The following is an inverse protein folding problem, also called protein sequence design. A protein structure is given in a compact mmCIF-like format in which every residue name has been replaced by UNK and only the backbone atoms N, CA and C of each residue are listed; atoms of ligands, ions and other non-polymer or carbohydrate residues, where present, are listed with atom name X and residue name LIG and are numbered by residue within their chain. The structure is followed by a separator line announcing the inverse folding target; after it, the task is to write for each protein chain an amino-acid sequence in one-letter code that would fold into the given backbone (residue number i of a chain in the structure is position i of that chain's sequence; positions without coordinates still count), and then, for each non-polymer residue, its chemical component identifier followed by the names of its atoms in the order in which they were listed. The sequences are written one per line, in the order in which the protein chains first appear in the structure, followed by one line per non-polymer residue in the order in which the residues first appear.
data_IF_669939587730
#
_entry.id   IF_669939587730
#
_cell.length_a   1.000
_cell.length_b   1.000
_cell.length_c   1.000
_cell.angle_alpha   90.00
_cell.angle_beta   90.00
_cell.angle_gamma   90.00
#
_symmetry.space_group_name_H-M   'P 1'
#
loop_
_entity.id
_entity.type
_entity.pdbx_description
1 polymer ?
#
# COMPACT_ATOMS: atom_id res chain seq x y z
N UNK A 1 10.65 -5.57 -18.33
CA UNK A 1 9.40 -5.33 -20.42
C UNK A 1 9.67 -6.51 -21.06
N UNK A 2 8.78 -7.42 -21.19
CA UNK A 2 8.82 -8.00 -22.64
C UNK A 2 8.33 -7.33 -24.00
N UNK A 3 9.04 -6.54 -24.71
CA UNK A 3 8.57 -6.12 -25.50
C UNK A 3 7.14 -4.97 -25.95
N UNK A 4 5.93 -5.55 -25.14
CA UNK A 4 5.17 -4.04 -25.12
C UNK A 4 4.89 -4.31 -23.77
N UNK A 5 5.48 -4.20 -22.78
CA UNK A 5 5.29 -3.86 -21.58
C UNK A 5 5.51 -2.93 -21.17
N UNK A 6 4.54 -1.86 -20.08
CA UNK A 6 5.14 -0.21 -19.50
C UNK A 6 6.37 -0.77 -19.14
N UNK A 7 6.33 -1.46 -17.83
CA UNK A 7 7.03 -2.08 -16.55
C UNK A 7 7.26 -3.18 -16.80
N UNK A 8 7.83 -4.02 -16.28
CA UNK A 8 8.13 -5.13 -15.72
C UNK A 8 7.07 -5.82 -14.54
N UNK A 9 6.79 -6.39 -14.07
CA UNK A 9 6.07 -6.98 -12.50
C UNK A 9 6.26 -6.10 -11.45
N UNK A 10 5.14 -5.38 -11.24
CA UNK A 10 5.67 -3.96 -10.37
C UNK A 10 4.72 -4.09 -8.93
N UNK A 11 5.16 -5.04 -8.40
CA UNK A 11 4.32 -5.51 -6.93
C UNK A 11 4.40 -4.73 -5.82
N UNK A 12 3.63 -4.55 -4.97
CA UNK A 12 3.93 -3.39 -3.84
C UNK A 12 5.03 -4.44 -2.73
N UNK A 13 5.73 -3.08 -2.22
CA UNK A 13 6.34 -3.98 -0.91
C UNK A 13 5.88 -3.67 0.28
N UNK A 14 6.95 -4.32 0.95
CA UNK A 14 6.08 -4.26 2.34
C UNK A 14 6.61 -3.01 2.99
N UNK A 15 5.11 -2.28 3.73
CA UNK A 15 4.94 -0.57 4.15
C UNK A 15 5.84 -0.09 5.55
N UNK A 16 5.69 -1.77 6.37
CA UNK A 16 6.62 -1.54 7.60
C UNK A 16 8.03 -1.00 7.40
N UNK A 17 8.57 -1.53 6.41
CA UNK A 17 9.87 -1.23 6.44
C UNK A 17 9.79 0.67 6.37
N UNK A 18 9.07 1.25 6.17
CA UNK A 18 8.60 2.71 5.33
C UNK A 18 8.46 3.58 6.78
N UNK A 19 7.84 2.84 7.39
CA UNK A 19 7.73 3.59 8.67
C UNK A 19 8.18 4.41 9.65
N UNK A 20 9.61 4.48 9.88
CA UNK A 20 10.06 5.30 10.48
C UNK A 20 10.23 6.64 9.69
N UNK A 21 10.02 6.52 8.30
CA UNK A 21 10.09 8.04 6.91
C UNK A 21 8.28 8.10 6.77
N UNK A 22 7.50 7.99 7.53
CA UNK A 22 6.25 8.33 7.32
C UNK A 22 6.01 10.07 7.25
N UNK A 23 6.33 10.07 8.79
CA UNK A 23 5.64 11.72 9.31
C UNK A 23 6.65 12.03 8.75
N UNK A 24 7.95 12.20 8.38
CA UNK A 24 8.83 13.31 7.21
C UNK A 24 8.20 13.44 5.92
N UNK A 25 7.73 12.32 5.31
CA UNK A 25 7.42 12.55 4.26
C UNK A 25 5.80 13.24 4.48
N UNK A 26 5.14 12.14 5.06
CA UNK A 26 3.73 13.20 4.87
C UNK A 26 3.81 15.09 5.18
N UNK A 27 4.22 15.34 6.47
CA UNK A 27 5.08 16.18 6.67
C UNK A 27 5.19 17.55 6.08
N UNK A 28 6.36 17.22 4.92
CA UNK A 28 6.78 17.99 4.11
C UNK A 28 6.39 17.82 2.98
N UNK A 29 5.53 17.19 2.53
CA UNK A 29 5.10 17.14 0.94
C UNK A 29 3.75 17.47 1.08
N UNK A 30 2.79 17.44 2.23
CA UNK A 30 1.47 17.05 1.65
C UNK A 30 0.78 15.91 0.77
N UNK A 31 1.11 14.76 1.25
CA UNK A 31 1.17 13.29 0.37
C UNK A 31 -0.18 13.11 0.94
N UNK A 32 -1.30 12.82 0.26
CA UNK A 32 -2.67 12.59 0.36
C UNK A 32 -2.71 10.58 0.88
N UNK A 33 -1.79 10.00 -0.04
CA UNK A 33 -1.82 8.82 0.60
C UNK A 33 -0.53 8.10 -0.14
N UNK A 34 -0.78 6.64 0.03
CA UNK A 34 0.53 5.44 -0.11
C UNK A 34 -0.17 4.37 -0.47
N UNK A 35 0.75 3.52 -0.95
CA UNK A 35 0.29 1.85 -1.36
C UNK A 35 1.46 1.29 -1.19
N UNK A 36 0.93 -0.04 -0.27
CA UNK A 36 2.15 -1.25 -0.04
C UNK A 36 1.10 -2.58 0.05
N UNK A 37 2.15 -3.07 0.46
CA UNK A 37 1.72 -4.21 0.84
C UNK A 37 2.14 -4.25 2.48
N UNK A 38 1.00 -5.56 3.37
CA UNK A 38 1.20 -5.47 4.96
C UNK A 38 0.95 -4.64 5.63
N UNK A 39 0.36 -4.89 6.99
CA UNK A 39 0.11 -3.80 7.89
C UNK A 39 1.18 -2.41 7.98
N UNK A 40 0.75 -1.66 8.82
CA UNK A 40 1.52 -0.13 9.15
C UNK A 40 1.67 -0.57 10.64
N UNK A 41 2.70 -0.21 10.82
CA UNK A 41 3.08 -0.47 12.24
C UNK A 41 2.71 0.77 13.32
N UNK A 42 2.47 1.11 14.66
CA UNK A 42 2.22 2.19 15.47
C UNK A 42 2.31 3.72 14.81
N UNK A 43 3.40 4.02 14.77
CA UNK A 43 3.90 5.13 14.53
C UNK A 43 3.84 5.83 13.26
N UNK A 44 3.50 4.44 11.80
CA UNK A 44 2.96 5.08 10.74
C UNK A 44 1.38 5.29 10.79
N UNK A 45 0.94 4.45 11.41
CA UNK A 45 -0.74 4.94 11.83
C UNK A 45 -0.99 6.03 12.59
N UNK A 46 -0.51 6.88 13.64
CA UNK A 46 -0.26 7.60 14.45
C UNK A 46 -0.23 8.99 13.21
N UNK A 47 0.92 8.88 12.00
CA UNK A 47 1.28 10.00 11.33
C UNK A 47 0.65 10.27 10.39
N UNK A 48 -0.15 9.01 9.76
CA UNK A 48 -1.54 8.87 8.86
C UNK A 48 -2.70 9.39 9.59
N UNK A 49 -2.99 9.25 10.50
CA UNK A 49 -4.02 9.83 11.37
C UNK A 49 -3.94 11.95 11.42
N UNK A 50 -2.37 11.82 11.73
CA UNK A 50 -1.97 13.48 12.13
C UNK A 50 -2.09 14.21 10.52
N UNK A 51 -1.82 13.50 9.72
CA UNK A 51 -2.16 14.44 8.17
C UNK A 51 -2.66 14.06 7.35
N UNK A 52 -4.12 13.18 8.36
CA UNK A 52 -5.57 13.17 7.63
C UNK A 52 -4.82 12.04 6.34
N UNK A 53 -3.84 11.52 6.16
CA UNK A 53 -3.86 10.64 4.74
C UNK A 53 -4.60 9.13 5.01
N UNK A 54 -4.04 9.12 3.62
CA UNK A 54 -4.66 7.15 3.79
C UNK A 54 -3.73 6.03 3.14
N UNK A 55 -3.40 4.50 3.70
CA UNK A 55 -3.12 3.99 3.55
C UNK A 55 -3.87 2.79 2.71
N UNK A 56 -3.47 2.51 1.65
CA UNK A 56 -3.75 2.01 0.81
C UNK A 56 -3.19 0.11 0.57
N UNK A 57 -3.34 -1.04 0.90
CA UNK A 57 -2.97 -1.62 0.47
C UNK A 57 -3.61 -2.14 -1.00
N UNK A 58 -2.39 -3.18 -1.61
CA UNK A 58 -2.12 -3.85 -2.63
C UNK A 58 -1.89 -5.40 -2.75
N UNK A 59 -2.70 -6.13 -3.21
CA UNK A 59 -2.28 -7.49 -3.58
C UNK A 59 -0.98 -7.66 -3.45
N UNK A 60 -0.09 -8.62 -2.91
CA UNK A 60 1.19 -9.51 -2.72
C UNK A 60 0.71 -10.46 -3.43
N UNK A 61 2.16 -10.78 -4.47
CA UNK A 61 2.23 -12.13 -5.14
C UNK A 61 1.44 -11.55 -6.57
N UNK A 62 0.49 -10.49 -6.77
CA UNK A 62 0.05 -10.11 -7.87
C UNK A 62 0.68 -9.48 -8.91
N UNK A 63 2.01 -9.62 -8.96
CA UNK A 63 2.74 -8.29 -9.69
C UNK A 63 2.33 -7.86 -10.85
N UNK A 64 2.73 -9.37 -11.52
CA UNK A 64 2.17 -9.23 -12.50
C UNK A 64 0.75 -8.42 -12.92
N UNK A 65 -0.35 -8.75 -12.51
CA UNK A 65 -1.72 -8.43 -12.75
C UNK A 65 -1.56 -6.72 -12.28
N UNK A 66 -0.65 -6.49 -10.96
CA UNK A 66 -0.89 -4.87 -10.85
C UNK A 66 0.05 -4.45 -11.60
N UNK A 67 0.70 -4.79 -12.58
CA UNK A 67 1.51 -4.16 -13.72
C UNK A 67 0.75 -3.49 -14.64
N UNK A 68 -0.60 -4.58 -15.10
CA UNK A 68 -1.79 -4.30 -15.97
C UNK A 68 -2.20 -3.04 -15.67
N UNK A 69 -2.31 -2.42 -14.87
CA UNK A 69 -2.99 -1.23 -14.46
C UNK A 69 -1.95 -0.18 -14.40
N UNK A 70 -0.81 0.01 -15.10
CA UNK A 70 0.04 0.50 -15.21
C UNK A 70 0.31 0.63 -16.58
N UNK A 71 -0.13 2.33 -16.73
CA UNK A 71 -0.48 2.88 -18.60
C UNK A 71 0.92 3.47 -18.71
N UNK A 72 1.75 4.27 -18.28
CA UNK A 72 3.21 5.23 -18.50
C UNK A 72 3.93 5.08 -17.12
N UNK A 73 5.05 4.70 -17.52
CA UNK A 73 5.77 4.45 -16.66
C UNK A 73 7.18 5.52 -16.75
N UNK A 74 7.88 6.39 -16.17
CA UNK A 74 8.82 7.31 -16.10
C UNK A 74 9.85 7.65 -14.81
N UNK A 75 11.48 7.36 -15.35
CA UNK A 75 12.06 7.64 -14.22
C UNK A 75 12.28 9.15 -14.02
N UNK A 76 11.97 9.48 -12.70
CA UNK A 76 11.88 10.98 -12.47
C UNK A 76 12.96 11.24 -11.40
N UNK A 77 13.80 10.40 -10.88
CA UNK A 77 15.29 10.68 -10.05
C UNK A 77 15.88 9.38 -9.56
N UNK A 78 17.13 9.29 -9.58
CA UNK A 78 18.05 8.44 -9.10
C UNK A 78 17.85 7.31 -9.96
N UNK A 79 17.75 7.67 -11.13
CA UNK A 79 18.23 6.27 -11.99
C UNK A 79 19.10 5.34 -11.98
N UNK A 80 20.43 5.81 -11.54
CA UNK A 80 21.79 4.44 -11.28
C UNK A 80 21.10 3.87 -10.29
N UNK A 81 19.84 3.88 -9.12
CA UNK A 81 19.38 2.56 -8.49
C UNK A 81 18.59 1.99 -8.80
N UNK A 82 18.30 1.67 -10.58
CA UNK A 82 17.83 1.07 -11.18
C UNK A 82 16.28 0.48 -10.48
N UNK A 83 16.20 -0.51 -10.16
CA UNK A 83 14.59 -0.93 -9.53
C UNK A 83 14.01 0.03 -8.27
N UNK A 84 14.78 0.49 -7.71
CA UNK A 84 14.65 1.59 -6.79
C UNK A 84 14.60 3.03 -6.63
N UNK A 85 15.02 3.53 -7.99
CA UNK A 85 14.63 4.77 -8.82
C UNK A 85 13.21 5.31 -8.39
N UNK A 86 13.05 6.48 -8.00
CA UNK A 86 11.47 7.04 -8.24
C UNK A 86 11.49 7.10 -9.36
N UNK A 87 10.06 6.33 -9.68
CA UNK A 87 9.09 6.24 -11.11
C UNK A 87 7.78 7.05 -10.87
N UNK A 88 7.72 7.92 -11.60
CA UNK A 88 6.26 8.13 -11.98
C UNK A 88 5.23 7.42 -13.19
N UNK A 89 4.27 7.02 -12.53
CA UNK A 89 3.72 5.94 -13.07
C UNK A 89 1.99 6.54 -13.47
N UNK A 90 1.94 6.41 -14.74
CA UNK A 90 0.10 6.62 -14.54
C UNK A 90 -0.57 5.10 -14.79
N UNK A 91 -1.72 5.43 -13.52
CA UNK A 91 -2.41 3.95 -13.12
C UNK A 91 -3.93 4.22 -13.91
N UNK A 92 -4.26 3.05 -14.02
CA UNK A 92 -5.87 3.04 -14.22
C UNK A 92 -6.32 1.47 -13.68
N UNK A 93 -7.40 2.01 -13.09
CA UNK A 93 -8.11 0.61 -12.11
C UNK A 93 -7.43 -0.15 -11.63
N UNK A 94 -6.27 0.51 -10.71
CA UNK A 94 -5.17 -0.43 -10.08
C UNK A 94 -6.32 -1.20 -8.93
N UNK A 95 -6.16 -2.28 -8.87
CA UNK A 95 -7.06 -2.95 -7.68
C UNK A 95 -6.13 -2.40 -6.29
N UNK A 96 -6.78 -1.65 -4.93
CA UNK A 96 -6.33 -1.33 -3.72
C UNK A 96 -7.49 -1.57 -2.98
N UNK A 97 -7.15 -2.00 -1.85
CA UNK A 97 -8.31 -1.63 -0.15
C UNK A 97 -7.35 -0.84 0.70
N UNK A 98 -8.34 0.01 1.11
CA UNK A 98 -8.16 1.09 2.05
C UNK A 98 -8.07 0.16 3.27
N UNK A 99 -6.31 0.05 3.77
CA UNK A 99 -6.18 -1.00 4.51
C UNK A 99 -6.02 0.25 6.17
N UNK A 100 -4.94 2.00 6.26
CA UNK A 100 -5.50 2.34 6.92
C UNK A 100 -6.40 3.57 6.54
N UNK A 101 -7.54 4.26 7.18
CA UNK A 101 -8.36 5.13 7.26
C UNK A 101 -7.64 6.45 7.82
N UNK A 102 -8.26 7.92 7.31
CA UNK A 102 -7.91 8.90 7.91
C UNK A 102 -7.61 9.60 9.54
N UNK A 103 -8.41 8.78 10.19
CA UNK A 103 -8.75 8.37 11.78
C UNK A 103 -7.74 7.63 11.96
N UNK A 104 -6.84 6.60 11.44
CA UNK A 104 -6.07 5.99 11.73
C UNK A 104 -6.41 4.33 12.42
N UNK A 105 -7.66 4.23 11.94
CA UNK A 105 -8.15 2.92 11.70
C UNK A 105 -8.09 1.64 10.84
N UNK A 106 -7.11 0.84 11.48
CA UNK A 106 -6.36 -0.11 10.32
C UNK A 106 -7.23 -1.40 10.08
N UNK A 107 -7.55 -1.68 9.04
CA UNK A 107 -8.19 -3.23 8.75
C UNK A 107 -7.58 -3.93 9.40
N UNK A 108 -5.72 -4.58 10.16
CA UNK A 108 -5.35 -4.98 10.53
C UNK A 108 -5.44 -5.34 11.63
N UNK A 109 -6.28 -4.38 12.38
CA UNK A 109 -6.32 -4.42 14.07
C UNK A 109 -8.25 -4.91 13.81
N UNK A 110 -9.06 -4.04 13.18
CA UNK A 110 -9.68 -4.54 13.34
C UNK A 110 -11.01 -5.57 12.61
N UNK A 111 -10.44 -5.68 11.82
CA UNK A 111 -10.58 -7.21 10.72
C UNK A 111 -10.58 -8.37 11.35
N UNK A 112 -9.43 -8.83 12.17
CA UNK A 112 -9.56 -9.84 13.07
C UNK A 112 -10.31 -9.75 14.50
N UNK A 113 -10.81 -9.01 15.32
CA UNK A 113 -11.39 -8.52 16.20
C UNK A 113 -12.85 -8.97 15.55
N UNK A 114 -13.16 -8.07 14.50
CA UNK A 114 -14.70 -8.33 14.24
C UNK A 114 -14.96 -9.95 13.51
N UNK A 115 -14.11 -10.54 13.03
CA UNK A 115 -13.88 -11.85 12.60
C UNK A 115 -14.34 -13.15 13.49
N UNK A 116 -13.26 -12.49 14.28
CA UNK A 116 -12.94 -13.55 15.83
C UNK A 116 -14.66 -13.64 16.68
N UNK A 117 -15.24 -12.34 17.11
CA UNK A 117 -16.36 -11.69 17.23
C UNK A 117 -17.46 -12.75 16.53
N UNK A 118 -17.69 -13.09 15.18
CA UNK A 118 -18.55 -13.44 14.47
C UNK A 118 -18.11 -14.91 14.22
N UNK A 119 -17.30 -15.25 14.33
CA UNK A 119 -16.83 -17.20 13.87
C UNK A 119 -16.88 -17.61 15.16
N UNK A 120 -16.82 -17.43 16.69
CA UNK A 120 -17.30 -17.41 17.95
C UNK A 120 -18.38 -18.25 17.70
N UNK A 121 -19.49 -17.43 17.41
CA UNK A 121 -21.07 -17.85 16.77
C UNK A 121 -21.49 -18.97 16.15
N UNK A 122 -20.59 -19.03 15.33
CA UNK A 122 -20.71 -20.49 14.19
C UNK A 122 -20.66 -22.15 15.42
N UNK A 123 -22.03 -22.33 15.55
CA UNK A 123 -22.26 -23.70 15.83
C UNK A 123 -21.12 -24.57 15.11
N UNK A 124 -20.09 -25.63 16.26
CA UNK A 124 -19.28 -26.53 16.13
C UNK A 124 -20.63 -27.76 15.87
N UNK A 125 -20.55 -28.66 14.72
CA UNK A 125 -21.27 -29.57 13.94
C UNK A 125 -20.03 -30.64 14.66
N UNK A 126 -20.66 -30.97 15.96
CA UNK A 126 -19.92 -32.64 16.27
C UNK A 126 -20.12 -33.50 15.35
#
# INVERSE_FOLDING_TARGET
PVRDEVVGPAGPTTATRMDKFTETILAQTGLLGMVGKSERGPTAIEAIRRHEAVYLMAVGGAAYLVSKAVRKARVLAFADLGMEAIYEFVVEDMPVTVAVDTRGESVHESAPRIWQAKIGKIPLVN
#
